data_IF_511651189443
#
_entry.id   IF_511651189443
#
_cell.length_a   1.000
_cell.length_b   1.000
_cell.length_c   1.000
_cell.angle_alpha   90.00
_cell.angle_beta   90.00
_cell.angle_gamma   90.00
#
_symmetry.space_group_name_H-M   'P 1'
#
loop_
_entity.id
_entity.type
_entity.pdbx_description
1 polymer ?
#
# COMPACT_ATOMS: atom_id res chain seq x y z
N UNK A 1 -7.19 -17.78 -31.72
CA UNK A 1 -6.90 -16.45 -31.56
C UNK A 1 -5.83 -16.28 -30.32
N UNK A 2 -4.90 -15.12 -30.73
CA UNK A 2 -3.70 -14.99 -29.78
C UNK A 2 -4.75 -14.45 -29.07
N UNK A 3 -4.14 -14.78 -27.64
CA UNK A 3 -4.22 -14.09 -26.49
C UNK A 3 -4.12 -12.69 -26.53
N UNK A 4 -5.45 -12.10 -25.77
CA UNK A 4 -4.88 -10.62 -25.43
C UNK A 4 -4.13 -10.74 -24.26
N UNK A 5 -3.34 -9.21 -24.15
CA UNK A 5 -2.41 -9.14 -23.25
C UNK A 5 -3.38 -7.90 -22.32
N UNK A 6 -3.77 -7.91 -21.48
CA UNK A 6 -4.28 -7.21 -20.56
C UNK A 6 -3.77 -6.69 -19.23
N UNK A 7 -3.33 -5.12 -19.44
CA UNK A 7 -2.64 -4.46 -18.45
C UNK A 7 -3.52 -3.43 -18.08
N UNK A 8 -2.97 -4.05 -16.67
CA UNK A 8 -3.78 -2.58 -15.70
C UNK A 8 -3.37 -1.94 -15.26
N UNK A 9 -3.32 -1.01 -15.34
CA UNK A 9 -2.20 0.79 -15.09
C UNK A 9 -2.24 1.52 -13.93
N UNK A 10 -3.35 0.83 -13.56
CA UNK A 10 -3.86 1.42 -12.12
C UNK A 10 -4.23 1.06 -10.75
N UNK A 11 -3.43 1.03 -10.52
CA UNK A 11 -2.99 0.01 -9.26
C UNK A 11 -2.01 0.43 -7.84
N UNK A 12 -2.20 -0.03 -6.58
CA UNK A 12 -1.23 0.42 -6.01
C UNK A 12 -1.09 -0.32 -5.00
N UNK A 13 0.05 -0.81 -4.30
CA UNK A 13 0.94 -0.87 -3.39
C UNK A 13 1.91 -0.71 -1.86
N UNK A 14 1.69 -1.19 -0.85
CA UNK A 14 2.39 -0.72 0.35
C UNK A 14 3.55 -1.76 0.62
N UNK A 15 4.63 -1.57 1.31
CA UNK A 15 5.55 -2.20 1.73
C UNK A 15 4.65 -2.98 3.08
N UNK A 16 4.95 -3.93 3.33
CA UNK A 16 4.09 -4.69 4.48
C UNK A 16 4.51 -4.04 5.92
N UNK A 17 5.70 -3.84 6.40
CA UNK A 17 6.40 -2.89 7.24
C UNK A 17 6.64 -1.94 6.80
N UNK A 18 5.83 -0.58 7.47
CA UNK A 18 6.46 0.91 7.13
C UNK A 18 7.15 1.94 8.38
N UNK A 19 8.31 1.65 8.28
CA UNK A 19 9.07 2.29 9.41
C UNK A 19 8.17 3.55 10.28
N UNK A 20 8.21 3.82 11.64
CA UNK A 20 8.03 4.74 12.59
C UNK A 20 8.60 5.41 11.81
N UNK A 21 8.36 7.08 10.97
CA UNK A 21 8.67 8.04 10.54
C UNK A 21 8.50 9.13 11.24
N UNK A 22 7.42 9.02 12.13
CA UNK A 22 7.62 10.15 13.08
C UNK A 22 8.68 10.51 14.38
N UNK A 23 9.48 8.94 14.27
CA UNK A 23 10.40 8.88 15.28
C UNK A 23 11.48 8.80 14.25
N UNK A 24 11.56 8.72 13.55
CA UNK A 24 12.94 9.07 12.46
C UNK A 24 13.11 10.72 12.43
N UNK A 25 11.89 11.56 11.81
CA UNK A 25 12.20 12.39 11.47
C UNK A 25 11.56 13.89 12.83
N UNK A 26 11.06 13.19 13.75
CA UNK A 26 10.97 14.44 15.34
C UNK A 26 9.63 15.07 14.96
N UNK A 27 9.12 14.75 13.64
CA UNK A 27 7.49 15.19 14.07
C UNK A 27 6.78 14.69 13.06
N UNK A 28 4.93 14.49 13.24
CA UNK A 28 3.93 13.80 12.74
C UNK A 28 3.39 14.07 11.51
N UNK A 29 2.52 13.44 11.41
CA UNK A 29 1.35 13.77 9.59
C UNK A 29 1.56 12.06 9.05
N UNK A 30 2.66 11.28 9.40
CA UNK A 30 2.78 10.14 8.87
C UNK A 30 1.73 9.07 8.99
N UNK A 31 1.92 8.30 8.00
CA UNK A 31 1.08 6.58 8.07
C UNK A 31 1.56 5.87 8.74
N UNK A 32 1.09 5.29 9.37
CA UNK A 32 1.17 3.76 10.02
C UNK A 32 0.80 2.04 9.29
N UNK A 33 1.18 1.05 9.90
CA UNK A 33 0.68 0.10 9.89
C UNK A 33 0.17 -0.43 10.93
N UNK A 34 -0.83 -0.88 11.31
CA UNK A 34 -1.55 -1.84 12.43
C UNK A 34 -1.57 -3.31 12.05
N UNK A 35 -0.70 -3.99 11.97
CA UNK A 35 -1.20 -5.58 11.74
C UNK A 35 -1.96 -5.89 12.88
N UNK A 36 -3.79 -6.33 13.08
CA UNK A 36 -4.92 -6.62 13.87
C UNK A 36 -4.96 -8.24 13.82
N UNK A 37 -5.42 -8.55 12.29
CA UNK A 37 -5.39 -9.60 12.24
C UNK A 37 -4.76 -10.49 11.06
N UNK A 38 -4.96 -11.40 10.60
CA UNK A 38 -4.23 -12.58 9.84
C UNK A 38 -4.40 -11.52 8.83
N UNK A 39 -3.93 -11.48 7.66
CA UNK A 39 -3.91 -10.62 6.62
C UNK A 39 -4.87 -9.54 6.34
N UNK A 40 -4.97 -8.87 7.36
CA UNK A 40 -4.95 -7.34 7.33
C UNK A 40 -4.39 -6.16 8.48
N UNK A 41 -4.33 -5.29 7.67
CA UNK A 41 -3.99 -4.26 8.86
C UNK A 41 -4.56 -2.68 8.52
N UNK A 42 -4.83 -2.18 9.75
CA UNK A 42 -5.47 -0.65 9.42
C UNK A 42 -4.08 0.06 9.40
N UNK A 43 -4.64 0.97 8.62
CA UNK A 43 -3.79 2.34 8.23
C UNK A 43 -4.49 3.40 9.63
N UNK A 44 -2.81 3.86 10.43
CA UNK A 44 -3.39 4.67 11.00
C UNK A 44 -2.90 5.95 10.97
N UNK A 45 -3.05 6.68 11.59
CA UNK A 45 -2.21 8.37 10.90
C UNK A 45 -1.88 8.50 12.96
N UNK A 46 -0.19 9.09 12.73
CA UNK A 46 0.62 9.00 13.61
C UNK A 46 -0.05 9.59 15.10
N UNK A 47 -1.06 10.89 14.62
CA UNK A 47 -2.21 11.25 15.97
C UNK A 47 -3.43 10.27 16.38
N UNK A 48 -3.48 8.69 16.25
CA UNK A 48 -4.36 8.06 16.27
C UNK A 48 -5.39 7.92 15.35
N UNK A 49 -5.51 8.79 14.70
CA UNK A 49 -6.78 8.26 13.77
C UNK A 49 -6.83 7.44 12.78
N UNK A 50 -7.63 6.65 12.81
CA UNK A 50 -8.11 5.57 11.95
C UNK A 50 -7.95 6.44 10.21
N UNK A 51 -7.58 5.62 9.12
CA UNK A 51 -7.88 5.77 7.95
C UNK A 51 -8.55 5.48 6.79
N UNK A 52 -7.98 4.10 7.20
CA UNK A 52 -8.79 2.76 6.67
C UNK A 52 -8.23 1.36 6.77
N UNK A 53 -8.99 0.31 6.59
CA UNK A 53 -8.65 -0.86 6.46
C UNK A 53 -8.10 -1.32 5.24
N UNK A 54 -6.76 -2.24 5.61
CA UNK A 54 -6.31 -2.94 3.52
C UNK A 54 -6.22 -4.31 4.12
N UNK A 55 -6.59 -5.25 2.99
CA UNK A 55 -6.40 -6.51 3.03
C UNK A 55 -4.70 -7.02 2.50
N UNK A 56 -4.44 -8.12 2.77
CA UNK A 56 -2.99 -8.62 2.12
C UNK A 56 -2.65 -8.36 0.61
N UNK A 57 -3.44 -8.36 0.29
CA UNK A 57 -3.04 -8.04 -1.36
C UNK A 57 -2.95 -6.71 -1.62
N UNK A 58 -2.66 -5.70 -0.27
CA UNK A 58 -1.60 -4.39 -0.40
C UNK A 58 -0.83 -4.37 -0.44
N UNK A 59 0.23 -5.74 0.00
CA UNK A 59 1.23 -5.70 0.24
C UNK A 59 1.71 -7.36 -0.08
N UNK A 60 1.42 -8.23 -0.14
CA UNK A 60 1.37 -9.59 -0.67
C UNK A 60 1.36 -9.54 -2.06
N UNK A 61 2.57 -9.72 -2.60
CA UNK A 61 2.55 -10.51 -4.32
C UNK A 61 1.79 -11.32 -4.28
N UNK A 62 2.00 -12.13 -3.59
CA UNK A 62 1.63 -13.74 -3.67
C UNK A 62 -0.31 -13.64 -3.51
N UNK A 63 -0.75 -12.90 -3.07
CA UNK A 63 -2.25 -12.74 -2.64
C UNK A 63 -2.20 -11.90 -4.27
N UNK A 64 -1.83 -11.21 -5.03
CA UNK A 64 -2.27 -10.22 -6.09
C UNK A 64 -1.94 -10.90 -7.29
N UNK A 65 -0.63 -11.99 -7.31
CA UNK A 65 -0.78 -12.77 -8.20
C UNK A 65 -1.92 -13.53 -8.87
N UNK A 66 -2.22 -14.42 -7.28
CA UNK A 66 -3.80 -14.91 -7.45
C UNK A 66 -5.14 -14.44 -7.94
N UNK A 67 -5.37 -13.05 -7.35
CA UNK A 67 -5.85 -12.48 -8.29
C UNK A 67 -6.58 -11.93 -9.27
N UNK A 68 -5.17 -11.18 -10.28
CA UNK A 68 -4.79 -11.16 -11.21
C UNK A 68 -4.69 -12.51 -12.31
N UNK A 69 -4.89 -13.78 -11.83
CA UNK A 69 -5.11 -14.68 -12.55
C UNK A 69 -6.54 -14.84 -12.43
N UNK A 70 -7.07 -14.50 -11.47
CA UNK A 70 -8.67 -15.01 -10.97
C UNK A 70 -9.67 -13.52 -12.16
N UNK A 71 -8.70 -12.67 -12.29
CA UNK A 71 -9.58 -11.56 -13.08
C UNK A 71 -8.82 -11.34 -14.82
N UNK A 72 -8.43 -12.28 -14.63
CA UNK A 72 -7.52 -12.09 -16.30
C UNK A 72 -6.71 -11.05 -16.52
N UNK A 73 -5.92 -10.07 -15.81
CA UNK A 73 -5.01 -9.12 -15.39
C UNK A 73 -3.78 -9.93 -15.55
N UNK A 74 -3.08 -9.56 -16.60
CA UNK A 74 -1.67 -10.42 -16.98
C UNK A 74 -0.39 -9.20 -16.39
N UNK A 75 -0.41 -8.17 -16.24
CA UNK A 75 0.11 -7.13 -15.65
C UNK A 75 -0.48 -6.29 -15.42
N UNK A 76 0.08 -5.55 -13.74
CA UNK A 76 -0.01 -4.74 -13.10
C UNK A 76 1.24 -4.15 -12.78
N UNK A 77 0.70 -2.67 -13.23
CA UNK A 77 1.66 -1.60 -12.60
C UNK A 77 1.68 -1.13 -11.32
N UNK A 78 2.70 -0.87 -10.92
CA UNK A 78 2.48 -0.64 -9.09
C UNK A 78 2.58 0.72 -8.68
N UNK A 79 1.69 1.21 -8.00
CA UNK A 79 2.26 2.77 -7.20
C UNK A 79 1.96 2.66 -5.94
N UNK A 80 3.02 3.74 -5.41
CA UNK A 80 1.85 3.65 -4.07
C UNK A 80 1.05 4.44 -3.28
N UNK A 81 -0.03 4.32 -2.66
CA UNK A 81 -1.08 4.94 -2.64
C UNK A 81 -0.64 6.37 -2.17
N UNK A 82 -1.67 6.97 -2.65
CA UNK A 82 -1.37 8.72 -2.31
C UNK A 82 -1.61 9.30 -1.11
N UNK A 83 -1.84 8.59 -0.36
CA UNK A 83 -1.82 9.43 1.43
C UNK A 83 -0.35 8.98 1.58
N UNK A 84 0.58 8.37 1.10
CA UNK A 84 1.82 8.19 0.92
C UNK A 84 3.42 8.87 0.44
N UNK A 85 2.44 10.07 -0.30
CA UNK A 85 2.73 11.43 -1.24
C UNK A 85 3.81 11.85 -0.22
N UNK A 86 3.55 12.76 1.05
CA UNK A 86 4.19 13.19 1.63
C UNK A 86 4.57 14.23 1.38
N UNK A 87 4.23 15.47 0.48
CA UNK A 87 4.08 16.36 -0.24
C UNK A 87 4.43 17.97 1.14
N UNK A 88 4.09 17.02 1.97
CA UNK A 88 4.12 18.54 3.02
C UNK A 88 5.47 18.45 4.21
N UNK A 89 6.29 17.10 3.86
CA UNK A 89 7.45 16.66 4.83
C UNK A 89 8.46 17.88 4.65
N UNK A 90 9.53 17.78 5.02
CA UNK A 90 10.78 18.26 4.57
C UNK A 90 11.05 17.58 3.78
N UNK A 91 11.97 18.43 2.51
CA UNK A 91 12.12 17.87 1.56
C UNK A 91 13.51 16.83 1.32
N UNK A 92 14.40 17.65 2.47
CA UNK A 92 15.52 16.20 3.19
C UNK A 92 15.28 15.21 4.39
N UNK A 93 14.20 14.99 4.72
CA UNK A 93 13.76 13.60 5.54
C UNK A 93 13.02 12.52 4.67
#
# INVERSE_FOLDING_TARGET
MPKILTIDIHTHILPEHIPNWKEKFGYGGFVQLQHHKPCCANMILDDGKFFREIEDNCWSAEKRMTECDQHHVDVQVLSTVPVMFNYWAKPQD
#
